data_IF_737250840765
#
_entry.id   IF_737250840765
#
_cell.length_a   1.000
_cell.length_b   1.000
_cell.length_c   1.000
_cell.angle_alpha   90.00
_cell.angle_beta   90.00
_cell.angle_gamma   90.00
#
_symmetry.space_group_name_H-M   'P 1'
#
loop_
_entity.id
_entity.type
_entity.pdbx_description
1 polymer ?
#
# COMPACT_ATOMS: atom_id res chain seq x y z
N UNK A 1 -6.45 -3.94 5.80
CA UNK A 1 -4.94 -3.21 6.04
C UNK A 1 -5.05 -2.26 6.25
N UNK A 2 -6.16 -1.18 6.42
CA UNK A 2 -6.44 0.32 7.26
C UNK A 2 -6.27 0.25 8.53
N UNK A 3 -7.02 0.14 9.62
CA UNK A 3 -6.04 -0.89 10.98
C UNK A 3 -4.71 -0.83 11.43
N UNK A 4 -4.34 -1.66 10.62
CA UNK A 4 -2.47 -1.35 10.76
C UNK A 4 -2.00 -0.78 10.79
N UNK A 5 -1.98 0.69 9.14
CA UNK A 5 -2.04 1.60 9.32
C UNK A 5 -2.28 2.64 10.49
N UNK A 6 -3.65 2.42 11.37
CA UNK A 6 -4.31 3.30 11.95
C UNK A 6 -3.08 3.05 13.89
N UNK A 7 -2.74 1.68 13.29
CA UNK A 7 -2.49 1.27 14.90
C UNK A 7 -0.66 1.88 14.67
N UNK A 8 0.25 1.90 13.71
CA UNK A 8 1.32 2.84 13.06
C UNK A 8 1.57 3.63 13.62
N UNK A 9 0.25 4.48 13.17
CA UNK A 9 0.04 5.99 13.43
C UNK A 9 -0.23 6.29 14.79
N UNK A 10 -1.09 5.73 15.86
CA UNK A 10 -1.03 6.05 16.93
C UNK A 10 -0.20 5.22 17.89
N UNK A 11 0.83 4.34 17.34
CA UNK A 11 2.30 4.46 18.34
C UNK A 11 3.22 5.26 17.84
N UNK A 12 3.37 6.06 16.87
CA UNK A 12 4.64 7.13 16.16
C UNK A 12 5.00 6.42 15.46
N UNK A 13 5.10 5.23 14.77
CA UNK A 13 5.67 4.75 13.89
C UNK A 13 5.79 5.48 12.65
N UNK A 14 6.00 6.44 12.51
CA UNK A 14 5.48 7.29 11.08
C UNK A 14 6.38 7.92 10.90
N UNK A 15 7.53 8.02 9.57
CA UNK A 15 8.30 8.87 9.01
C UNK A 15 8.14 9.75 8.50
N UNK A 16 7.38 10.81 8.42
CA UNK A 16 7.34 11.82 7.15
C UNK A 16 6.45 11.46 6.07
N UNK A 17 6.36 11.23 5.15
CA UNK A 17 6.20 10.34 3.56
C UNK A 17 6.30 9.35 3.90
N UNK A 18 7.35 8.59 4.74
CA UNK A 18 7.85 7.32 4.32
C UNK A 18 6.89 6.08 5.11
N UNK A 19 7.14 4.93 4.84
CA UNK A 19 6.65 3.87 4.93
C UNK A 19 5.63 2.93 4.01
N UNK A 20 5.51 1.67 4.05
CA UNK A 20 4.61 1.15 3.17
C UNK A 20 4.21 -0.25 3.81
N UNK A 21 2.26 -0.58 4.06
CA UNK A 21 2.35 -1.58 4.42
C UNK A 21 1.31 -2.00 2.95
N UNK A 22 1.61 -3.58 2.25
CA UNK A 22 1.43 -4.30 1.07
C UNK A 22 0.82 -5.76 1.94
N UNK A 23 -0.45 -5.67 0.81
CA UNK A 23 -0.75 -7.46 1.13
C UNK A 23 -1.03 -7.84 -0.74
N UNK A 24 -0.93 -9.04 -0.90
CA UNK A 24 -1.07 -9.64 -2.30
C UNK A 24 -2.59 -9.35 -2.28
N UNK A 25 -2.96 -9.25 -2.99
CA UNK A 25 -4.97 -9.50 -3.74
C UNK A 25 -5.07 -10.95 -3.38
N UNK A 26 -6.17 -11.47 -2.88
CA UNK A 26 -6.77 -12.67 -2.76
C UNK A 26 -7.19 -13.57 -3.68
N UNK A 27 -7.27 -12.43 -4.95
CA UNK A 27 -8.11 -13.01 -5.83
C UNK A 27 -7.53 -12.93 -7.44
N UNK A 28 -6.31 -11.90 -7.58
CA UNK A 28 -5.32 -11.51 -8.41
C UNK A 28 -4.03 -11.67 -7.69
N UNK A 29 -3.22 -12.74 -7.91
CA UNK A 29 -1.93 -13.38 -7.24
C UNK A 29 -0.90 -12.30 -7.89
N UNK A 30 -0.99 -11.36 -8.87
CA UNK A 30 -0.07 -11.13 -9.61
C UNK A 30 0.17 -9.28 -8.74
N UNK A 31 -1.24 -8.77 -8.03
CA UNK A 31 -1.58 -7.62 -7.63
C UNK A 31 -1.03 -7.78 -6.12
N UNK A 32 -0.81 -6.71 -5.90
CA UNK A 32 -1.42 -5.86 -3.89
C UNK A 32 -1.55 -4.56 -4.34
N UNK A 33 -2.51 -4.63 -2.63
CA UNK A 33 -2.78 -3.43 -2.44
C UNK A 33 -1.79 -3.08 -1.54
N UNK A 34 -1.57 -1.42 -1.57
CA UNK A 34 -0.60 -0.67 -0.85
C UNK A 34 -1.50 0.97 -0.31
N UNK A 35 -0.45 1.34 0.23
CA UNK A 35 -0.93 2.86 1.04
C UNK A 35 -1.06 3.78 -0.11
N UNK A 36 -1.65 5.11 -0.53
CA UNK A 36 -1.40 6.03 -1.44
C UNK A 36 -0.41 7.13 -0.49
N UNK A 37 0.39 7.44 -1.73
CA UNK A 37 1.78 8.22 -1.35
C UNK A 37 1.45 9.72 -0.17
N UNK A 38 1.64 10.12 0.63
CA UNK A 38 1.54 11.27 1.20
C UNK A 38 0.60 11.35 2.04
N UNK A 39 -0.49 10.32 2.02
CA UNK A 39 -1.31 10.42 3.39
C UNK A 39 -0.49 9.90 4.73
N UNK A 40 -0.73 10.59 6.06
CA UNK A 40 -0.58 10.41 7.33
C UNK A 40 -1.58 8.81 7.53
N UNK A 41 -1.00 8.05 7.81
CA UNK A 41 -0.97 6.94 8.71
C UNK A 41 -2.41 6.96 9.42
N UNK A 42 -2.49 7.60 10.66
CA UNK A 42 -3.53 7.84 11.34
C UNK A 42 -5.19 8.16 10.46
N UNK A 43 -4.70 8.72 9.07
CA UNK A 43 -5.83 9.11 8.41
C UNK A 43 -6.17 7.93 7.37
N UNK A 44 -5.80 6.52 7.21
CA UNK A 44 -5.97 6.06 6.15
C UNK A 44 -7.35 5.08 6.54
N UNK A 45 -8.33 4.99 5.53
CA UNK A 45 -9.44 4.58 5.42
C UNK A 45 -9.29 3.28 4.36
N UNK A 46 -10.33 2.20 4.05
CA UNK A 46 -10.25 1.13 3.30
C UNK A 46 -10.35 1.50 1.74
N UNK A 47 -10.78 2.23 1.62
CA UNK A 47 -11.61 3.44 0.51
C UNK A 47 -9.99 3.58 -0.16
N UNK A 48 -8.96 4.18 0.96
CA UNK A 48 -7.78 4.81 0.29
C UNK A 48 -7.18 3.89 -0.35
N UNK A 49 -6.90 2.48 -0.39
CA UNK A 49 -6.04 1.78 -0.41
C UNK A 49 -5.85 1.35 -2.21
N UNK A 50 -4.54 1.17 -2.80
CA UNK A 50 -4.66 1.27 -4.24
C UNK A 50 -3.66 -0.03 -4.51
N UNK A 51 -4.62 -0.77 -5.25
CA UNK A 51 -4.28 -1.72 -6.44
C UNK A 51 -3.58 -1.43 -7.39
N UNK A 52 -2.66 -2.25 -7.27
CA UNK A 52 -1.22 -2.05 -8.05
C UNK A 52 -0.92 -3.63 -8.75
N UNK A 53 -0.69 -3.78 -10.13
CA UNK A 53 -0.34 -4.92 -10.71
C UNK A 53 1.51 -4.74 -10.36
N UNK A 54 1.40 -5.89 -11.18
CA UNK A 54 2.78 -6.84 -11.16
C UNK A 54 4.22 -6.03 -11.77
N UNK A 55 3.58 -5.14 -12.64
CA UNK A 55 4.24 -4.65 -13.29
C UNK A 55 4.42 -2.78 -12.55
N UNK A 56 3.92 -2.91 -11.23
CA UNK A 56 3.76 -1.78 -10.97
C UNK A 56 2.87 -0.27 -10.82
N UNK A 57 2.13 -1.14 -12.19
CA UNK A 57 1.08 0.10 -12.51
C UNK A 57 -0.45 0.12 -11.54
N UNK A 58 -0.71 1.72 -11.22
CA UNK A 58 -1.97 1.57 -10.25
C UNK A 58 -3.40 1.03 -11.44
N UNK A 59 -3.80 -0.20 -11.08
CA UNK A 59 -5.11 -0.22 -11.94
C UNK A 59 -6.54 -0.06 -11.44
N UNK A 60 -7.39 -0.52 -11.97
CA UNK A 60 -8.67 -0.42 -11.61
C UNK A 60 -9.09 -1.35 -10.62
N UNK A 61 -10.12 -0.83 -9.53
CA UNK A 61 -10.61 -1.96 -8.26
C UNK A 61 -10.48 -1.03 -7.27
N UNK A 62 -9.29 -0.53 -7.01
CA UNK A 62 -8.93 0.54 -6.12
C UNK A 62 -8.77 1.92 -6.18
N UNK A 63 -8.30 2.82 -4.98
CA UNK A 63 -8.04 4.06 -5.54
C UNK A 63 -7.30 4.69 -6.02
N UNK A 64 -7.14 5.06 -7.42
CA UNK A 64 -6.51 5.93 -8.25
C UNK A 64 -5.48 6.73 -7.80
N UNK A 65 -5.09 6.96 -6.55
CA UNK A 65 -4.03 7.72 -5.89
C UNK A 65 -2.24 7.18 -6.52
N UNK A 66 -1.67 7.86 -6.41
CA UNK A 66 -0.54 7.17 -6.75
C UNK A 66 0.26 6.73 -5.50
N UNK A 67 1.46 5.87 -5.81
CA UNK A 67 1.81 5.22 -4.68
C UNK A 67 3.24 5.46 -4.83
N UNK A 68 4.15 5.31 -3.81
CA UNK A 68 5.70 5.19 -4.00
C UNK A 68 6.64 4.40 -4.67
N UNK A 69 6.87 4.70 -5.65
CA UNK A 69 7.54 3.50 -6.23
C UNK A 69 8.74 2.75 -5.68
N UNK A 70 9.43 3.64 -5.12
CA UNK A 70 10.40 2.87 -4.24
C UNK A 70 9.84 1.69 -3.37
N UNK A 71 8.86 2.12 -2.32
CA UNK A 71 8.04 1.70 -1.78
C UNK A 71 7.52 0.34 -2.33
N UNK A 72 7.10 0.79 -3.38
CA UNK A 72 6.50 -0.99 -4.07
C UNK A 72 7.80 -1.70 -4.52
N UNK A 73 8.60 -1.16 -5.19
CA UNK A 73 9.93 -2.24 -5.91
C UNK A 73 10.38 -3.02 -4.51
N UNK A 74 10.71 -2.76 -3.23
CA UNK A 74 10.53 -3.46 -1.88
C UNK A 74 9.87 -4.54 -1.56
N UNK A 75 8.31 -4.23 -2.08
CA UNK A 75 7.35 -5.16 -1.52
C UNK A 75 6.93 -6.12 -2.79
N UNK A 76 7.46 -5.31 -3.87
CA UNK A 76 7.45 -6.49 -4.83
C UNK A 76 7.59 -7.92 -4.85
N UNK A 77 9.29 -7.93 -4.51
CA UNK A 77 9.84 -8.79 -4.29
C UNK A 77 9.91 -9.95 -3.67
N UNK A 78 9.01 -9.71 -2.17
CA UNK A 78 8.66 -10.35 -1.35
C UNK A 78 7.24 -10.33 -1.37
N UNK A 79 6.40 -9.81 -1.77
CA UNK A 79 4.89 -9.86 -1.56
C UNK A 79 4.33 -10.69 -2.63
N UNK A 80 5.06 -10.82 -4.35
CA UNK A 80 4.89 -11.04 -4.88
C UNK A 80 5.41 -12.25 -5.79
N UNK A 81 6.55 -12.42 -5.60
CA UNK A 81 7.63 -13.23 -6.36
C UNK A 81 7.45 -14.78 -5.27
N UNK A 82 6.89 -14.25 -4.04
CA UNK A 82 7.33 -15.83 -2.56
C UNK A 82 5.92 -16.34 -2.98
#
# INVERSE_FOLDING_TARGET
>A
MAAAFRFFGKNGYTEGTSGHISVRDPILPDHFWMNPFAVHFSQLKASDMVLVDGEGYVVKGGNQAMINEAGFMIHYEVVVLT
#
